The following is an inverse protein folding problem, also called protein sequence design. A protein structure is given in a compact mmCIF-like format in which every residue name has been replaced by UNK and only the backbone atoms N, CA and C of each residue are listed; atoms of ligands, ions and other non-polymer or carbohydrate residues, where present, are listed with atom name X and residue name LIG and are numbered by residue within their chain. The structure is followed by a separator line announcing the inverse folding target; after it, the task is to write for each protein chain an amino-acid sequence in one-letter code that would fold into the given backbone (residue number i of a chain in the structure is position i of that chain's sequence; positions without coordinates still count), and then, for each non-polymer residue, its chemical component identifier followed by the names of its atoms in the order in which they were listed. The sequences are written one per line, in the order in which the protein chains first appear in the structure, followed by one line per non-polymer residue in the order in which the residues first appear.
data_IF_013091538987
#
_entry.id   IF_013091538987
#
_cell.length_a   1.000
_cell.length_b   1.000
_cell.length_c   1.000
_cell.angle_alpha   90.00
_cell.angle_beta   90.00
_cell.angle_gamma   90.00
#
_symmetry.space_group_name_H-M   'P 1'
#
loop_
_entity.id
_entity.type
_entity.pdbx_description
1 polymer ?
#
# COMPACT_ATOMS: atom_id res chain seq x y z
N UNK A 1 21.79 37.36 -1.76
CA UNK A 1 23.07 37.86 -2.75
C UNK A 1 22.21 38.13 -3.70
N UNK A 2 22.81 39.50 -3.54
CA UNK A 2 22.23 40.38 -4.99
C UNK A 2 23.06 39.88 -6.26
N UNK A 3 22.34 40.00 -7.77
CA UNK A 3 23.31 40.13 -8.64
C UNK A 3 24.48 40.88 -8.48
N UNK A 4 25.52 40.12 -8.26
CA UNK A 4 26.87 41.15 -8.56
C UNK A 4 26.68 42.17 -10.02
N UNK A 5 26.06 43.15 -9.83
CA UNK A 5 26.00 44.03 -11.14
C UNK A 5 27.20 44.14 -11.50
N UNK A 6 27.39 43.69 -12.97
CA UNK A 6 27.84 43.93 -13.51
C UNK A 6 28.70 45.11 -13.81
N UNK A 7 29.99 45.84 -12.91
CA UNK A 7 30.20 47.31 -12.81
C UNK A 7 31.32 47.20 -14.66
N UNK A 8 30.66 48.04 -14.90
CA UNK A 8 31.20 48.38 -16.24
C UNK A 8 32.32 49.58 -16.61
N UNK A 9 32.48 50.40 -15.02
CA UNK A 9 32.94 51.72 -15.36
C UNK A 9 34.27 50.86 -14.28
N UNK A 10 34.36 49.39 -13.49
CA UNK A 10 35.33 49.33 -12.71
C UNK A 10 36.05 48.18 -13.93
N UNK A 11 35.25 47.40 -15.12
CA UNK A 11 36.06 46.30 -15.85
C UNK A 11 35.99 47.52 -17.19
N UNK A 12 36.02 48.82 -17.08
CA UNK A 12 36.82 49.37 -18.35
C UNK A 12 37.94 50.31 -17.81
N UNK A 13 38.20 50.71 -16.55
CA UNK A 13 38.86 50.97 -15.87
C UNK A 13 40.52 49.91 -15.81
N UNK A 14 40.14 48.55 -15.70
CA UNK A 14 40.98 47.41 -15.53
C UNK A 14 41.44 47.73 -16.89
N UNK A 15 40.59 47.50 -17.92
CA UNK A 15 41.16 47.29 -19.23
C UNK A 15 41.83 48.44 -19.80
N UNK A 16 41.95 49.55 -19.42
CA UNK A 16 42.14 50.71 -19.71
C UNK A 16 44.05 50.73 -19.25
N UNK A 17 43.77 50.33 -17.74
CA UNK A 17 45.47 50.36 -16.79
C UNK A 17 46.22 49.37 -17.38
N UNK A 18 45.62 47.82 -17.79
CA UNK A 18 45.96 46.99 -18.75
C UNK A 18 46.47 47.04 -20.03
N UNK A 19 46.48 48.61 -20.54
CA UNK A 19 47.09 48.77 -21.61
C UNK A 19 46.26 49.36 -23.11
N UNK A 20 45.09 48.66 -22.57
CA UNK A 20 43.99 48.81 -23.92
C UNK A 20 43.31 50.17 -23.89
N UNK A 21 43.16 50.75 -25.15
CA UNK A 21 42.71 52.23 -25.88
C UNK A 21 41.13 52.21 -25.14
N UNK A 22 40.90 53.53 -24.48
CA UNK A 22 39.35 53.68 -23.90
C UNK A 22 38.42 53.07 -24.96
N UNK A 23 38.31 53.46 -26.12
CA UNK A 23 37.34 52.81 -26.55
C UNK A 23 37.59 51.15 -27.43
N UNK A 24 38.15 50.42 -27.42
CA UNK A 24 38.39 49.22 -27.21
C UNK A 24 38.08 48.91 -25.82
N UNK A 25 37.85 49.40 -24.82
CA UNK A 25 38.04 48.87 -23.45
C UNK A 25 36.79 48.85 -23.13
N UNK A 26 35.88 50.26 -23.75
CA UNK A 26 34.38 50.42 -23.69
C UNK A 26 33.34 49.67 -24.30
N UNK A 27 34.34 49.42 -25.56
CA UNK A 27 33.59 48.51 -26.30
C UNK A 27 33.25 46.73 -26.30
N UNK A 28 34.50 46.10 -25.37
CA UNK A 28 34.77 44.87 -24.82
C UNK A 28 33.82 45.15 -23.70
N UNK A 29 33.59 46.04 -22.95
CA UNK A 29 32.55 45.83 -21.21
C UNK A 29 31.34 45.75 -21.74
N UNK A 30 30.35 46.54 -22.87
CA UNK A 30 29.42 46.68 -23.48
C UNK A 30 29.19 44.86 -24.06
N UNK A 31 29.92 44.49 -24.56
CA UNK A 31 29.81 43.19 -25.67
C UNK A 31 29.67 42.37 -23.70
N UNK A 32 30.22 42.31 -22.94
CA UNK A 32 30.33 41.06 -21.96
C UNK A 32 28.91 41.76 -21.26
N UNK A 33 28.77 43.12 -21.29
CA UNK A 33 27.06 42.70 -20.38
C UNK A 33 26.20 42.53 -20.95
N UNK A 34 26.26 42.62 -22.68
CA UNK A 34 25.04 42.67 -23.19
C UNK A 34 24.83 41.12 -23.14
N UNK A 35 26.11 40.01 -23.32
CA UNK A 35 26.09 38.53 -23.48
C UNK A 35 25.32 38.44 -21.79
N UNK A 36 26.07 38.84 -20.64
CA UNK A 36 25.54 38.80 -19.18
C UNK A 36 24.37 39.12 -19.22
N UNK A 37 23.68 40.14 -20.25
CA UNK A 37 21.80 40.56 -19.94
C UNK A 37 21.45 39.14 -20.53
N UNK A 38 21.49 38.50 -21.67
CA UNK A 38 20.81 37.53 -22.03
C UNK A 38 20.53 35.91 -21.67
N UNK A 39 20.98 36.12 -20.30
CA UNK A 39 21.16 35.14 -19.40
C UNK A 39 20.06 35.07 -18.89
N UNK A 40 18.80 34.13 -18.42
CA UNK A 40 17.89 34.52 -17.86
C UNK A 40 18.00 33.78 -16.57
N UNK A 41 18.22 34.28 -15.33
CA UNK A 41 19.04 33.17 -14.15
C UNK A 41 17.71 33.46 -13.33
N UNK A 42 17.38 32.17 -12.31
CA UNK A 42 16.87 32.33 -11.32
C UNK A 42 17.54 33.28 -10.25
N UNK A 43 16.52 34.07 -9.82
CA UNK A 43 16.96 34.92 -8.75
C UNK A 43 16.77 34.16 -7.54
N UNK A 44 17.11 35.14 -6.89
CA UNK A 44 17.08 34.48 -4.92
C UNK A 44 15.25 34.28 -4.67
N UNK A 45 13.94 35.29 -5.09
CA UNK A 45 13.41 35.18 -5.23
C UNK A 45 12.42 34.06 -5.30
N UNK A 46 12.91 33.48 -6.75
CA UNK A 46 12.69 32.07 -7.67
C UNK A 46 12.82 30.86 -6.79
N UNK A 47 14.40 31.35 -6.48
CA UNK A 47 14.50 29.99 -5.45
C UNK A 47 14.42 30.18 -4.01
N UNK A 48 13.38 31.28 -3.12
CA UNK A 48 12.97 30.96 -2.15
C UNK A 48 11.40 30.66 -1.97
N UNK A 49 10.58 30.69 -3.58
CA UNK A 49 9.37 30.86 -3.60
C UNK A 49 9.26 28.81 -4.35
N UNK A 50 10.37 28.25 -5.14
CA UNK A 50 10.32 26.83 -5.32
C UNK A 50 10.72 25.94 -4.43
N UNK A 51 11.46 26.80 -3.02
CA UNK A 51 11.77 26.53 -1.51
C UNK A 51 10.34 25.98 -0.96
N UNK A 52 9.34 26.95 -0.87
CA UNK A 52 7.94 27.28 -0.05
C UNK A 52 7.13 26.08 -0.95
N UNK A 53 7.66 25.89 -2.16
CA UNK A 53 6.53 24.88 -3.03
C UNK A 53 6.68 23.83 -2.90
N UNK A 54 7.92 23.25 -2.51
CA UNK A 54 8.76 22.12 -2.61
C UNK A 54 8.05 21.56 -1.25
N UNK A 55 8.15 22.59 0.06
CA UNK A 55 8.14 22.63 1.33
C UNK A 55 6.64 22.15 1.50
N UNK A 56 5.72 22.78 0.85
CA UNK A 56 4.05 22.68 0.75
C UNK A 56 3.86 21.29 0.32
N UNK A 57 4.02 20.75 -0.98
CA UNK A 57 4.19 19.34 -1.19
C UNK A 57 4.75 18.18 -0.48
N UNK A 58 6.15 18.78 0.35
CA UNK A 58 6.62 17.26 1.20
C UNK A 58 5.67 17.68 2.35
N UNK A 59 4.74 18.49 2.73
CA UNK A 59 4.01 19.05 4.12
C UNK A 59 3.11 17.36 3.41
N UNK A 60 2.54 17.78 2.41
CA UNK A 60 1.08 16.87 1.90
C UNK A 60 1.83 15.41 1.94
N UNK A 61 3.00 15.53 1.24
CA UNK A 61 3.26 13.84 1.03
C UNK A 61 3.15 12.99 2.53
N UNK A 62 3.43 14.26 3.89
CA UNK A 62 4.20 13.53 4.58
C UNK A 62 2.32 13.30 5.45
N UNK A 63 1.50 14.26 5.22
CA UNK A 63 -0.03 13.60 5.51
C UNK A 63 -0.66 12.58 5.01
N UNK A 64 -0.70 12.38 3.73
CA UNK A 64 -0.81 11.43 2.64
C UNK A 64 -0.61 9.93 3.00
N UNK A 65 0.82 10.41 3.76
CA UNK A 65 1.81 8.68 4.14
C UNK A 65 0.72 8.62 5.72
N UNK A 66 0.55 9.51 6.37
CA UNK A 66 -0.01 9.01 7.88
C UNK A 66 -1.58 8.70 7.52
N UNK A 67 -1.90 9.06 6.53
CA UNK A 67 -3.51 8.86 6.06
C UNK A 67 -3.35 7.63 5.94
N UNK A 68 -2.53 7.07 5.49
CA UNK A 68 -2.46 5.45 4.47
C UNK A 68 -2.14 4.63 5.00
N UNK A 69 -1.22 5.36 6.55
CA UNK A 69 -0.72 4.37 7.53
C UNK A 69 -1.96 4.19 8.31
N UNK A 70 -3.08 5.05 8.69
CA UNK A 70 -4.21 4.82 9.65
C UNK A 70 -4.84 3.77 8.62
N UNK A 71 -4.89 4.28 7.10
CA UNK A 71 -6.01 2.94 6.60
C UNK A 71 -5.38 1.61 6.31
N UNK A 72 -3.67 1.12 6.64
CA UNK A 72 -3.77 0.22 6.86
C UNK A 72 -3.77 -0.52 8.44
N UNK A 73 -3.71 0.11 9.37
CA UNK A 73 -4.13 -0.21 10.65
C UNK A 73 -5.24 -0.52 10.56
N UNK A 74 -6.46 0.04 9.98
CA UNK A 74 -7.82 -0.30 9.94
C UNK A 74 -8.18 -1.48 9.67
N UNK A 75 -6.89 -1.38 7.62
CA UNK A 75 -7.40 -2.72 7.09
C UNK A 75 -6.65 -3.77 8.18
N UNK A 76 -6.17 -3.92 8.32
CA UNK A 76 -5.42 -4.88 9.47
C UNK A 76 -6.24 -5.38 10.58
N UNK A 77 -6.50 -4.88 10.98
CA UNK A 77 -7.35 -4.61 12.31
C UNK A 77 -8.92 -5.52 11.90
N UNK A 78 -9.39 -4.91 10.77
CA UNK A 78 -10.65 -5.80 10.08
C UNK A 78 -10.53 -7.09 9.50
N UNK A 79 -8.74 -7.04 8.83
CA UNK A 79 -8.76 -8.40 8.30
C UNK A 79 -8.55 -9.72 9.56
N UNK A 80 -8.12 -9.31 10.57
CA UNK A 80 -7.99 -10.04 12.19
C UNK A 80 -9.44 -10.48 12.54
N UNK A 81 -9.95 -9.83 12.11
CA UNK A 81 -11.76 -9.51 12.77
C UNK A 81 -12.37 -10.75 11.43
N UNK A 82 -12.03 -10.54 10.23
CA UNK A 82 -12.42 -11.54 9.86
C UNK A 82 -12.15 -13.24 9.80
N UNK A 83 -10.92 -13.04 9.87
CA UNK A 83 -10.09 -14.23 10.11
C UNK A 83 -10.97 -14.77 11.48
N UNK A 84 -11.05 -14.10 12.39
CA UNK A 84 -11.24 -14.89 13.39
C UNK A 84 -12.78 -15.08 13.27
N UNK A 85 -13.98 -14.29 12.36
CA UNK A 85 -15.06 -15.21 12.36
C UNK A 85 -14.67 -16.36 11.69
N UNK A 86 -14.19 -16.31 10.24
CA UNK A 86 -13.81 -17.38 10.32
C UNK A 86 -13.56 -18.73 10.54
N UNK A 87 -12.80 -18.27 11.22
CA UNK A 87 -12.43 -19.73 12.07
C UNK A 87 -13.52 -19.79 13.10
N UNK A 88 -14.57 -19.13 13.76
CA UNK A 88 -15.34 -19.45 15.07
C UNK A 88 -16.42 -20.09 14.06
N UNK A 89 -16.58 -19.73 12.29
CA UNK A 89 -18.05 -20.49 11.43
C UNK A 89 -17.14 -21.76 11.09
N UNK A 90 -15.99 -22.03 11.26
CA UNK A 90 -15.25 -23.25 10.42
C UNK A 90 -15.45 -24.07 12.01
N UNK A 91 -15.29 -23.64 12.98
CA UNK A 91 -15.36 -24.76 14.24
C UNK A 91 -16.47 -24.81 14.52
N UNK A 92 -17.89 -24.13 14.16
CA UNK A 92 -18.91 -23.97 14.42
C UNK A 92 -19.74 -25.17 13.02
N UNK A 93 -19.65 -25.24 11.79
CA UNK A 93 -19.54 -26.12 10.87
C UNK A 93 -18.80 -27.36 11.39
N UNK A 94 -17.26 -27.72 11.94
CA UNK A 94 -16.62 -29.12 12.53
C UNK A 94 -18.07 -29.48 13.37
N UNK A 95 -18.18 -29.22 14.58
CA UNK A 95 -19.10 -29.30 15.16
C UNK A 95 -20.47 -29.70 14.89
N UNK A 96 -21.28 -29.43 13.84
CA UNK A 96 -22.58 -29.19 13.18
C UNK A 96 -22.12 -30.82 12.41
N UNK A 97 -21.10 -31.50 11.58
CA UNK A 97 -20.65 -32.39 10.82
C UNK A 97 -20.51 -33.36 11.99
N UNK A 98 -19.54 -33.28 12.89
CA UNK A 98 -19.60 -34.60 14.11
C UNK A 98 -20.78 -34.63 14.60
N UNK A 99 -22.01 -33.80 14.47
CA UNK A 99 -23.46 -34.21 15.44
C UNK A 99 -23.94 -35.16 14.35
N UNK A 100 -23.70 -34.67 12.85
CA UNK A 100 -24.93 -35.21 11.76
C UNK A 100 -24.18 -36.69 11.81
N UNK A 101 -22.58 -36.89 11.75
CA UNK A 101 -22.34 -38.36 11.53
C UNK A 101 -22.66 -39.09 13.22
N UNK A 102 -22.71 -38.58 14.55
CA UNK A 102 -22.99 -39.33 15.45
C UNK A 102 -24.43 -39.62 14.81
N UNK A 103 -25.31 -39.02 14.39
CA UNK A 103 -26.78 -39.02 14.85
C UNK A 103 -26.56 -40.01 13.36
N UNK A 104 -26.04 -39.92 12.63
CA UNK A 104 -25.76 -40.90 10.98
C UNK A 104 -25.61 -42.51 11.80
N UNK A 105 -24.62 -42.51 12.83
CA UNK A 105 -24.32 -43.67 13.18
C UNK A 105 -25.36 -44.05 14.15
N UNK A 106 -26.02 -43.68 14.99
CA UNK A 106 -26.82 -44.36 15.78
C UNK A 106 -28.15 -44.74 14.99
N UNK A 107 -28.56 -43.64 14.03
CA UNK A 107 -29.45 -44.27 12.77
C UNK A 107 -28.83 -45.81 11.99
N UNK A 108 -28.08 -45.93 11.61
CA UNK A 108 -27.23 -46.91 10.91
C UNK A 108 -27.51 -47.85 12.00
N UNK A 109 -27.03 -48.11 13.11
CA UNK A 109 -26.64 -48.87 14.16
C UNK A 109 -28.42 -49.22 14.73
N UNK A 110 -29.43 -48.70 14.42
CA UNK A 110 -31.18 -48.98 15.04
C UNK A 110 -31.62 -49.58 13.64
N UNK A 111 -31.15 -49.04 12.70
CA UNK A 111 -31.53 -49.76 11.60
C UNK A 111 -30.60 -51.33 11.24
N UNK A 112 -29.79 -51.33 11.17
CA UNK A 112 -28.88 -52.89 11.91
C UNK A 112 -29.82 -53.34 13.18
N UNK A 113 -29.62 -53.82 13.96
CA UNK A 113 -30.28 -54.54 14.94
C UNK A 113 -31.60 -54.92 15.05
N UNK A 114 -32.70 -53.78 13.83
CA UNK A 114 -33.86 -53.80 13.39
C UNK A 114 -34.25 -54.96 12.22
N UNK A 115 -33.16 -55.33 11.74
CA UNK A 115 -32.74 -55.69 10.69
C UNK A 115 -32.61 -57.38 10.57
N UNK A 116 -31.46 -57.12 11.98
CA UNK A 116 -30.68 -58.18 12.52
C UNK A 116 -31.93 -59.32 13.51
N UNK A 117 -32.41 -58.66 14.17
CA UNK A 117 -33.95 -59.11 14.87
C UNK A 117 -34.55 -59.48 13.78
N UNK A 118 -35.25 -59.03 13.15
CA UNK A 118 -36.06 -59.99 12.16
C UNK A 118 -35.70 -61.10 11.25
N UNK A 119 -34.43 -60.78 10.90
CA UNK A 119 -34.03 -62.17 10.12
C UNK A 119 -33.59 -62.94 10.99
N UNK A 120 -33.41 -63.07 12.78
CA UNK A 120 -33.43 -63.94 13.60
C UNK A 120 -34.76 -64.51 13.58
N UNK A 121 -35.75 -63.59 14.58
CA UNK A 121 -37.07 -63.74 14.22
C UNK A 121 -37.72 -64.65 13.41
N UNK A 122 -37.11 -64.48 11.77
CA UNK A 122 -37.76 -65.34 11.05
C UNK A 122 -36.83 -66.77 11.18
N UNK A 123 -36.21 -66.97 10.95
CA UNK A 123 -35.44 -67.65 10.94
C UNK A 123 -35.20 -69.03 12.14
N UNK A 124 -35.81 -68.71 13.47
CA UNK A 124 -36.65 -69.28 14.46
C UNK A 124 -37.90 -69.90 14.06
N UNK A 125 -38.48 -69.44 13.32
CA UNK A 125 -39.88 -69.42 13.32
C UNK A 125 -39.86 -71.00 12.40
N UNK A 126 -38.72 -70.37 11.37
CA UNK A 126 -38.73 -71.64 10.12
C UNK A 126 -38.14 -72.63 10.98
N UNK A 127 -37.46 -72.56 11.76
CA UNK A 127 -37.15 -74.27 12.89
C UNK A 127 -38.40 -74.64 13.76
N UNK A 128 -38.70 -73.70 14.19
CA UNK A 128 -40.32 -73.95 14.88
C UNK A 128 -40.94 -75.06 14.29
N UNK A 129 -41.48 -74.66 13.16
CA UNK A 129 -41.89 -75.44 12.12
C UNK A 129 -41.79 -76.44 11.65
N UNK A 130 -40.71 -76.74 11.30
CA UNK A 130 -39.67 -78.39 10.79
C UNK A 130 -39.76 -79.18 12.28
N UNK A 131 -39.87 -78.54 13.51
CA UNK A 131 -40.01 -79.24 14.49
C UNK A 131 -40.97 -79.95 15.26
N UNK A 132 -42.09 -79.26 14.57
CA UNK A 132 -43.54 -79.79 14.66
C UNK A 132 -44.66 -80.34 13.81
N UNK A 133 -43.56 -80.90 12.53
CA UNK A 133 -44.07 -81.77 11.99
C UNK A 133 -43.32 -82.94 12.06
#
# INVERSE_FOLDING_TARGET
MGQVAFDTLKFVETLETAGLPKDQAKAISLAVRESHEVVDVATKRDLDDAKKDVLSEVTAVKRDLEDVHKEIDARFEKTDAQMQARFEKTDAQIADVRKDMAAGFDKLSMQMTIRLGLMVAAGVSIIAAILKM
#
